data_IF_781325290613
#
_entry.id   IF_781325290613
#
_cell.length_a   1.000
_cell.length_b   1.000
_cell.length_c   1.000
_cell.angle_alpha   90.00
_cell.angle_beta   90.00
_cell.angle_gamma   90.00
#
_symmetry.space_group_name_H-M   'P 1'
#
loop_
_entity.id
_entity.type
_entity.pdbx_description
1 polymer ?
#
# COMPACT_ATOMS: atom_id res chain seq x y z
N UNK A 1 -4.99 2.81 6.86
CA UNK A 1 -4.93 2.04 6.20
C UNK A 1 -3.67 2.05 5.40
N UNK A 2 -2.57 0.78 5.63
CA UNK A 2 -1.30 0.74 5.21
C UNK A 2 -1.20 0.14 3.81
N UNK A 3 -0.24 1.23 3.18
CA UNK A 3 0.60 0.26 1.90
C UNK A 3 1.11 -0.72 2.11
N UNK A 4 0.98 -2.07 1.48
CA UNK A 4 1.74 -3.52 1.26
C UNK A 4 2.29 -3.40 0.28
N UNK A 5 3.33 -3.47 1.26
CA UNK A 5 5.23 -3.79 0.38
C UNK A 5 4.92 -4.99 -0.76
N UNK A 6 5.55 -4.72 -1.75
CA UNK A 6 5.45 -5.91 -2.53
C UNK A 6 7.24 -6.05 -2.51
N UNK A 7 7.62 -7.66 -2.09
CA UNK A 7 8.77 -7.71 -2.13
C UNK A 7 9.66 -8.26 -3.17
N UNK A 8 9.11 -9.07 -4.01
CA UNK A 8 9.72 -9.38 -5.72
C UNK A 8 8.64 -10.19 -6.58
N UNK A 9 8.75 -9.68 -7.53
CA UNK A 9 8.53 -10.87 -8.92
C UNK A 9 8.53 -11.91 -8.89
N UNK A 10 7.68 -13.28 -9.21
CA UNK A 10 7.45 -14.01 -9.23
C UNK A 10 7.71 -14.59 -10.61
N UNK A 11 6.42 -14.26 -11.24
CA UNK A 11 6.60 -14.52 -12.83
C UNK A 11 6.29 -13.71 -13.47
N UNK A 12 6.38 -13.55 -14.90
CA UNK A 12 5.59 -12.59 -15.77
C UNK A 12 5.40 -12.95 -17.37
N UNK A 13 4.43 -12.83 -17.78
CA UNK A 13 4.02 -13.52 -18.66
C UNK A 13 4.58 -12.48 -20.27
N UNK A 14 4.18 -11.34 -19.85
CA UNK A 14 5.06 -10.51 -21.11
C UNK A 14 5.27 -9.09 -20.61
N UNK A 15 6.49 -8.68 -21.16
CA UNK A 15 6.74 -6.95 -20.95
C UNK A 15 7.86 -6.55 -21.81
N UNK A 16 7.53 -5.66 -21.56
CA UNK A 16 8.55 -4.78 -22.80
C UNK A 16 9.41 -3.89 -22.19
N UNK A 17 10.72 -3.90 -22.66
CA UNK A 17 12.16 -3.98 -22.38
C UNK A 17 12.58 -2.53 -21.57
N UNK A 18 11.69 -1.60 -21.69
CA UNK A 18 11.68 -0.10 -21.62
C UNK A 18 10.71 0.31 -20.60
N UNK A 19 9.90 -0.95 -20.52
CA UNK A 19 8.57 -0.99 -19.93
C UNK A 19 8.48 -2.18 -18.93
N UNK A 20 9.26 -2.53 -17.87
CA UNK A 20 9.39 -3.96 -17.41
C UNK A 20 8.28 -4.08 -16.40
N UNK A 21 8.09 -4.90 -15.45
CA UNK A 21 7.00 -5.24 -14.97
C UNK A 21 7.46 -4.55 -13.38
N UNK A 22 9.29 -4.50 -13.03
CA UNK A 22 9.92 -4.33 -11.85
C UNK A 22 9.18 -2.63 -11.67
N UNK A 23 8.91 -2.15 -12.38
CA UNK A 23 8.63 -0.69 -12.50
C UNK A 23 7.16 -0.51 -11.21
N UNK A 24 6.47 -1.37 -11.28
CA UNK A 24 5.57 -0.97 -10.32
C UNK A 24 5.47 -1.52 -8.98
N UNK A 25 6.97 -1.86 -8.82
CA UNK A 25 7.63 -2.18 -7.56
C UNK A 25 8.32 -0.68 -7.18
N UNK A 26 8.40 0.20 -7.82
CA UNK A 26 9.12 1.69 -7.21
C UNK A 26 7.76 2.31 -6.98
N UNK A 27 7.55 2.63 -5.49
CA UNK A 27 7.00 3.84 -4.89
C UNK A 27 6.88 5.43 -5.66
N UNK A 28 7.83 5.55 -6.70
CA UNK A 28 7.92 7.28 -7.38
C UNK A 28 7.06 6.50 -8.68
N UNK A 29 5.95 7.05 -8.40
CA UNK A 29 5.02 7.43 -10.12
C UNK A 29 5.48 7.87 -10.85
N UNK A 30 6.85 7.77 -11.37
CA UNK A 30 7.33 8.90 -12.17
C UNK A 30 7.59 8.37 -13.64
N UNK A 31 6.50 8.24 -14.65
CA UNK A 31 5.76 8.02 -15.64
C UNK A 31 6.83 6.65 -15.89
N UNK A 32 6.91 5.40 -15.27
CA UNK A 32 7.70 3.97 -15.13
C UNK A 32 6.18 3.46 -15.23
N UNK A 33 6.48 2.99 -16.23
CA UNK A 33 4.82 1.77 -16.70
C UNK A 33 5.15 0.54 -16.99
N UNK A 34 4.68 -0.38 -16.74
CA UNK A 34 4.34 -1.76 -17.14
C UNK A 34 3.96 -1.82 -18.48
N UNK A 35 4.11 -2.36 -19.29
CA UNK A 35 3.47 -2.67 -20.59
C UNK A 35 3.61 -3.89 -21.39
N UNK A 36 3.01 -4.91 -22.16
CA UNK A 36 3.00 -5.81 -23.00
C UNK A 36 4.34 -5.36 -23.51
N UNK A 37 5.40 -6.76 -24.24
CA UNK A 37 6.10 -6.92 -24.96
C UNK A 37 5.61 -6.56 -26.93
N UNK A 38 4.93 -7.60 -26.84
CA UNK A 38 4.35 -7.10 -28.28
C UNK A 38 2.73 -6.13 -28.67
N UNK A 39 2.29 -6.05 -29.06
CA UNK A 39 1.29 -5.22 -29.18
C UNK A 39 0.41 -6.23 -29.80
N UNK A 40 -1.05 -5.88 -29.48
CA UNK A 40 -2.12 -7.10 -29.66
C UNK A 40 -2.01 -8.45 -29.17
N UNK A 41 -1.35 -8.81 -27.99
CA UNK A 41 -1.32 -9.96 -27.11
C UNK A 41 -2.80 -9.61 -26.14
N UNK A 42 -3.29 -10.75 -26.41
CA UNK A 42 -5.04 -11.04 -25.98
C UNK A 42 -4.97 -10.50 -24.32
N UNK A 43 -4.33 -10.85 -23.70
CA UNK A 43 -4.06 -10.81 -21.95
C UNK A 43 -2.25 -11.01 -21.85
N UNK A 44 -2.43 -9.97 -20.88
CA UNK A 44 -1.06 -10.34 -20.07
C UNK A 44 -1.09 -10.54 -18.16
N UNK A 45 -0.28 -11.09 -17.92
CA UNK A 45 -0.20 -11.28 -16.42
C UNK A 45 1.42 -11.19 -15.62
N UNK A 46 1.03 -10.96 -14.08
CA UNK A 46 2.36 -10.71 -13.74
C UNK A 46 1.83 -11.59 -12.24
N UNK A 47 2.89 -11.79 -11.84
CA UNK A 47 2.30 -12.68 -10.20
C UNK A 47 3.59 -11.84 -9.42
N UNK A 48 3.23 -11.88 -8.40
CA UNK A 48 4.01 -10.76 -7.22
C UNK A 48 4.18 -11.78 -5.81
N UNK A 49 4.85 -11.80 -5.21
CA UNK A 49 5.21 -11.78 -3.88
C UNK A 49 5.20 -10.34 -2.77
N UNK A 50 4.59 -10.55 -1.81
CA UNK A 50 4.23 -9.86 -0.90
C UNK A 50 5.60 -10.04 0.61
N UNK A 51 5.80 -8.98 0.88
CA UNK A 51 6.90 -9.36 1.73
C UNK A 51 6.32 -9.82 3.28
N UNK A 52 4.68 -9.91 3.28
CA UNK A 52 4.36 -10.36 4.52
C UNK A 52 2.52 -10.58 3.98
N UNK A 53 2.74 -11.80 4.78
CA UNK A 53 1.09 -12.43 4.35
C UNK A 53 -0.15 -11.23 5.16
N UNK A 54 -1.07 -10.94 4.50
CA UNK A 54 -1.98 -10.02 4.87
C UNK A 54 -3.09 -9.87 4.32
N UNK A 55 -4.03 -9.18 4.98
CA UNK A 55 -5.41 -8.69 4.28
C UNK A 55 -5.28 -8.05 3.50
N UNK A 56 -5.79 -7.95 2.17
CA UNK A 56 -6.17 -6.83 1.23
C UNK A 56 -7.46 -6.59 1.64
N UNK A 57 -7.30 -5.02 1.87
CA UNK A 57 -8.68 -4.17 1.85
C UNK A 57 -9.06 -3.21 1.04
N UNK A 58 -8.29 -2.49 0.19
CA UNK A 58 -8.53 -1.83 -0.84
C UNK A 58 -7.45 -1.98 -1.45
N UNK A 59 -7.81 -1.72 -3.21
CA UNK A 59 -6.58 -1.73 -4.21
C UNK A 59 -6.80 -0.52 -4.91
N UNK A 60 -5.49 0.49 -5.45
CA UNK A 60 -6.16 1.58 -6.46
C UNK A 60 -5.30 1.11 -7.44
N UNK A 61 -5.89 1.05 -8.92
CA UNK A 61 -4.86 0.65 -9.82
C UNK A 61 -5.15 2.04 -10.72
N UNK A 62 -4.20 2.32 -11.49
CA UNK A 62 -3.68 3.06 -12.50
C UNK A 62 -3.04 2.54 -13.56
N UNK A 63 -4.69 2.74 -14.42
CA UNK A 63 -4.29 2.00 -15.97
C UNK A 63 -3.50 2.38 -16.60
N UNK A 64 -3.00 1.76 -17.76
CA UNK A 64 -2.36 2.19 -18.80
C UNK A 64 -2.48 1.18 -20.37
N UNK A 65 -3.78 1.91 -20.88
CA UNK A 65 -4.88 1.39 -22.17
C UNK A 65 -5.30 -0.21 -21.68
N UNK A 66 -4.70 -0.59 -20.75
CA UNK A 66 -5.80 -1.56 -20.33
C UNK A 66 -7.19 -1.96 -20.16
N UNK A 67 -8.42 -2.65 -20.84
CA UNK A 67 -9.45 -2.61 -21.22
C UNK A 67 -10.47 -3.02 -19.85
N UNK A 68 -9.78 -4.92 -19.10
CA UNK A 68 -10.46 -4.99 -18.44
C UNK A 68 -9.24 -5.42 -16.98
N UNK A 69 -9.05 -5.44 -16.23
CA UNK A 69 -8.34 -6.04 -15.01
C UNK A 69 -9.22 -6.82 -14.04
N UNK A 70 -8.10 -8.14 -13.55
CA UNK A 70 -8.45 -8.90 -12.67
C UNK A 70 -7.08 -9.11 -11.88
N UNK A 71 -7.81 -9.53 -10.58
CA UNK A 71 -6.87 -9.86 -9.35
C UNK A 71 -7.41 -10.93 -8.51
N UNK A 72 -6.07 -12.25 -8.83
CA UNK A 72 -6.46 -13.36 -7.94
C UNK A 72 -5.25 -13.32 -6.80
N UNK A 73 -5.48 -13.96 -5.78
CA UNK A 73 -4.34 -14.15 -4.76
C UNK A 73 -4.45 -15.97 -4.73
N UNK A 74 -3.35 -16.11 -3.59
CA UNK A 74 -2.51 -16.98 -3.57
C UNK A 74 -1.70 -17.27 -2.12
N UNK A 75 -1.89 -18.32 -1.95
CA UNK A 75 -0.23 -18.32 -0.93
C UNK A 75 0.48 -19.18 -1.28
N UNK A 76 1.77 -18.51 -1.07
CA UNK A 76 3.14 -19.83 -1.18
C UNK A 76 3.59 -21.02 -0.92
N UNK A 77 2.55 -21.42 -0.46
CA UNK A 77 2.51 -22.28 0.40
C UNK A 77 1.35 -23.56 -0.40
N UNK A 78 0.89 -22.83 -1.23
CA UNK A 78 -0.18 -23.73 -1.97
C UNK A 78 0.48 -24.06 -3.56
N UNK A 79 0.12 -24.69 -3.86
CA UNK A 79 0.60 -25.00 -5.40
C UNK A 79 0.13 -24.12 -6.54
N UNK A 80 1.10 -23.64 -7.24
CA UNK A 80 1.39 -22.41 -8.23
C UNK A 80 0.31 -22.36 -9.18
N UNK A 81 -1.05 -23.40 -9.12
CA UNK A 81 -2.65 -23.36 -9.61
C UNK A 81 -3.41 -22.98 -8.85
N UNK A 82 -3.65 -22.77 -7.76
CA UNK A 82 -4.69 -22.39 -6.36
C UNK A 82 -4.76 -21.08 -6.65
N UNK A 83 -4.92 -20.38 -7.17
CA UNK A 83 -5.01 -18.88 -7.12
C UNK A 83 -6.87 -18.19 -7.37
N UNK A 84 -7.18 -18.08 -6.16
CA UNK A 84 -8.71 -17.71 -5.96
C UNK A 84 -8.83 -15.97 -6.16
N UNK A 85 -9.96 -15.89 -7.18
CA UNK A 85 -10.07 -14.44 -7.58
C UNK A 85 -10.73 -13.07 -6.28
N UNK A 86 -9.83 -12.47 -6.21
CA UNK A 86 -10.28 -11.23 -5.55
C UNK A 86 -11.18 -9.98 -6.00
N UNK A 87 -10.56 -9.90 -7.05
CA UNK A 87 -10.93 -9.01 -7.81
C UNK A 87 -11.75 -9.84 -9.02
N UNK A 88 -12.96 -9.59 -9.05
CA UNK A 88 -13.23 -9.81 -10.36
C UNK A 88 -13.35 -9.34 -11.53
N UNK A 89 -13.24 -9.40 -13.08
CA UNK A 89 -12.77 -8.92 -13.98
C UNK A 89 -13.68 -7.90 -14.13
N UNK A 90 -13.19 -6.61 -14.09
CA UNK A 90 -13.63 -5.04 -13.73
C UNK A 90 -12.93 -4.10 -14.75
N UNK A 91 -13.98 -3.56 -15.57
CA UNK A 91 -13.83 -2.67 -16.85
C UNK A 91 -12.90 -1.70 -16.39
N UNK A 92 -11.76 -1.26 -16.64
CA UNK A 92 -10.82 0.16 -17.05
C UNK A 92 -11.37 1.00 -17.25
N UNK A 93 -11.58 0.49 -18.82
CA UNK A 93 -11.55 1.47 -20.11
C UNK A 93 -12.81 1.15 -20.84
N UNK A 94 -13.95 1.64 -21.24
CA UNK A 94 -14.93 1.63 -22.29
C UNK A 94 -14.62 1.10 -23.44
N UNK A 95 -15.52 0.37 -24.41
CA UNK A 95 -14.89 0.19 -26.03
C UNK A 95 -14.40 1.25 -26.40
N UNK A 96 -15.37 2.37 -26.71
CA UNK A 96 -14.94 3.59 -27.32
C UNK A 96 -13.72 4.14 -26.96
N UNK A 97 -13.49 4.11 -25.48
CA UNK A 97 -12.05 4.73 -25.12
C UNK A 97 -10.84 3.82 -25.65
N UNK A 98 -11.07 2.47 -25.34
CA UNK A 98 -9.93 1.66 -26.21
C UNK A 98 -9.97 1.67 -27.98
N UNK A 99 -10.65 2.17 -28.41
CA UNK A 99 -10.64 2.40 -30.07
C UNK A 99 -9.79 3.32 -30.66
N UNK A 100 -10.31 4.51 -29.67
CA UNK A 100 -9.97 6.30 -30.11
C UNK A 100 -8.48 6.07 -29.35
N UNK A 101 -8.46 5.47 -27.79
CA UNK A 101 -6.70 6.03 -27.04
C UNK A 101 -7.72 6.98 -26.26
N UNK A 102 -8.14 7.12 -25.67
CA UNK A 102 -8.77 8.44 -25.01
C UNK A 102 -8.66 7.64 -23.49
N UNK A 103 -8.26 8.48 -22.46
CA UNK A 103 -8.51 8.55 -21.10
C UNK A 103 -7.60 6.81 -20.89
N UNK A 104 -6.55 6.92 -21.27
CA UNK A 104 -5.31 5.87 -21.11
C UNK A 104 -5.01 5.90 -19.93
N UNK A 105 -4.54 6.45 -19.36
CA UNK A 105 -3.93 6.22 -18.16
C UNK A 105 -5.26 6.98 -16.65
N UNK A 106 -6.89 6.74 -16.98
CA UNK A 106 -8.20 6.32 -15.74
C UNK A 106 -7.17 5.55 -14.58
N UNK A 107 -7.72 6.08 -13.60
CA UNK A 107 -7.03 5.56 -12.00
C UNK A 107 -8.31 5.11 -11.47
N UNK A 108 -8.48 3.86 -11.34
CA UNK A 108 -9.61 3.08 -10.17
C UNK A 108 -9.42 2.72 -9.05
N UNK A 109 -10.51 3.12 -8.40
CA UNK A 109 -10.09 2.93 -6.36
C UNK A 109 -10.96 1.72 -6.14
N UNK A 110 -10.57 0.72 -5.95
CA UNK A 110 -11.36 -0.78 -5.54
C UNK A 110 -11.54 -0.60 -4.05
N UNK A 111 -12.68 -0.57 -3.55
CA UNK A 111 -12.84 -0.57 -2.06
C UNK A 111 -12.98 -2.23 -1.64
N UNK A 112 -13.02 -2.68 -0.14
CA UNK A 112 -13.64 -3.45 0.33
C UNK A 112 -14.96 -4.12 0.05
N UNK A 113 -15.88 -3.55 -0.51
CA UNK A 113 -17.13 -3.66 -1.19
C UNK A 113 -17.30 -4.51 -2.59
N UNK A 114 -16.01 -3.75 -3.36
CA UNK A 114 -16.06 -4.38 -4.76
C UNK A 114 -14.71 -5.63 -4.92
N UNK A 115 -15.00 -6.26 -3.33
CA UNK A 115 -13.59 -7.47 -3.10
C UNK A 115 -14.48 -8.67 -2.73
N UNK A 116 -14.21 -10.25 -3.83
CA UNK A 116 -15.11 -10.75 -3.49
C UNK A 116 -14.83 -11.26 -1.95
N UNK A 117 -16.21 -11.97 -0.96
CA UNK A 117 -16.00 -12.61 -0.38
C UNK A 117 -16.41 -13.75 -0.33
N UNK A 118 -15.81 -14.95 0.42
CA UNK A 118 -14.68 -14.22 1.45
C UNK A 118 -13.31 -14.85 1.39
N UNK A 119 -12.78 -14.54 -0.12
CA UNK A 119 -11.43 -14.37 0.22
C UNK A 119 -11.12 -13.34 0.13
N UNK A 120 -11.95 -12.16 0.10
CA UNK A 120 -11.32 -10.41 0.67
C UNK A 120 -10.92 -10.77 2.50
N UNK A 121 -11.66 -11.54 2.94
CA UNK A 121 -11.20 -12.07 4.86
C UNK A 121 -9.95 -12.63 5.29
N UNK A 122 -9.63 -13.86 4.11
CA UNK A 122 -8.37 -14.66 4.57
C UNK A 122 -7.15 -13.58 3.60
N UNK A 123 -6.04 -13.80 4.45
CA UNK A 123 -4.77 -13.60 4.25
C UNK A 123 -4.10 -14.11 3.33
N UNK A 124 -3.24 -13.38 2.42
CA UNK A 124 -2.45 -13.56 1.42
C UNK A 124 -0.93 -12.85 1.48
N UNK A 125 -0.25 -13.73 0.53
CA UNK A 125 1.47 -13.36 0.65
C UNK A 125 1.89 -13.16 -1.28
N UNK A 126 0.73 -13.85 -1.94
CA UNK A 126 1.01 -13.86 -3.47
C UNK A 126 -0.18 -13.44 -4.19
N UNK A 127 0.19 -12.70 -5.24
CA UNK A 127 -0.84 -11.98 -5.90
C UNK A 127 -0.69 -11.62 -7.45
N UNK A 128 -1.85 -12.32 -8.30
CA UNK A 128 -1.48 -12.52 -9.33
C UNK A 128 -2.47 -11.19 -10.12
N UNK A 129 -2.00 -10.57 -11.42
CA UNK A 129 -2.59 -9.30 -11.76
C UNK A 129 -2.69 -10.20 -13.40
N UNK A 130 -3.65 -9.49 -13.45
CA UNK A 130 -3.96 -10.24 -14.92
C UNK A 130 -4.71 -8.86 -15.68
N UNK A 131 -4.41 -8.47 -17.03
CA UNK A 131 -4.49 -7.42 -17.67
C UNK A 131 -4.91 -8.06 -19.23
N UNK A 132 -6.42 -7.24 -19.19
CA UNK A 132 -6.94 -8.01 -20.87
C UNK A 132 -6.91 -6.50 -22.12
N UNK A 133 -7.02 -6.84 -22.54
CA UNK A 133 -7.01 -5.59 -24.02
C UNK A 133 -7.64 -6.04 -25.43
N UNK A 134 -9.04 -6.63 -25.31
CA UNK A 134 -9.31 -7.29 -26.56
C UNK A 134 -10.06 -6.55 -27.64
N UNK A 135 -10.00 -4.85 -27.45
CA UNK A 135 -10.46 -3.86 -28.13
C UNK A 135 -9.57 -3.17 -29.23
N UNK A 136 -8.23 -3.33 -28.94
CA UNK A 136 -7.52 -2.61 -29.77
C UNK A 136 -6.16 -4.13 -29.66
N UNK A 137 -5.53 -4.23 -30.91
CA UNK A 137 -4.54 -4.89 -31.32
C UNK A 137 -3.21 -4.47 -31.77
N UNK A 138 -3.58 -3.05 -31.60
CA UNK A 138 -2.24 -2.57 -32.37
C UNK A 138 -1.39 -1.90 -31.71
N UNK A 139 -2.41 -1.45 -30.15
CA UNK A 139 -1.53 -1.01 -29.02
C UNK A 139 -0.74 -1.37 -27.74
N UNK A 140 -0.04 -1.09 -27.50
CA UNK A 140 0.52 -1.73 -26.14
C UNK A 140 -0.19 -1.36 -25.08
N UNK A 141 -0.26 -2.28 -23.76
CA UNK A 141 -1.05 -1.77 -22.99
C UNK A 141 -0.59 -2.44 -22.01
N UNK A 142 -0.62 -2.30 -20.44
CA UNK A 142 -0.47 -2.38 -19.22
C UNK A 142 -0.83 -1.54 -17.96
N UNK A 143 0.14 -1.60 -17.04
CA UNK A 143 -0.38 -0.66 -15.69
C UNK A 143 0.07 0.63 -15.65
N UNK A 144 -0.02 1.20 -15.22
CA UNK A 144 0.87 2.63 -14.64
C UNK A 144 1.21 2.34 -13.29
N UNK A 145 0.48 2.03 -11.81
CA UNK A 145 0.68 1.09 -10.93
C UNK A 145 -0.46 0.52 -10.18
N UNK A 146 -0.19 0.08 -9.24
CA UNK A 146 -0.68 -0.63 -8.15
C UNK A 146 -0.44 -0.69 -7.08
N UNK A 147 -1.44 -0.40 -5.77
CA UNK A 147 -1.10 -0.13 -4.51
C UNK A 147 -2.35 -0.70 -3.83
N UNK A 148 -1.94 -1.85 -3.28
CA UNK A 148 -2.30 -2.32 -2.59
C UNK A 148 -2.51 -2.23 -0.58
N UNK A 149 -3.68 -1.97 -0.20
CA UNK A 149 -3.51 -1.18 0.87
C UNK A 149 -4.02 -2.41 2.10
N UNK A 150 -3.76 -2.45 3.16
CA UNK A 150 -4.26 -4.17 4.27
C UNK A 150 -4.74 -3.03 5.05
N UNK A 151 -5.42 -3.64 6.03
CA UNK A 151 -6.08 -3.74 7.34
C UNK A 151 -4.79 -3.32 8.06
N UNK A 152 -4.32 -2.41 8.21
CA UNK A 152 -3.45 -2.32 9.77
C UNK A 152 -4.03 -2.96 10.82
N UNK A 153 -3.67 -3.92 11.36
CA UNK A 153 -3.46 -4.32 12.63
C UNK A 153 -2.82 -2.85 13.45
N UNK A 154 -3.50 -2.26 14.04
CA UNK A 154 -3.06 -1.22 14.79
C UNK A 154 -3.42 -2.26 16.27
N UNK A 155 -2.17 -2.58 16.66
CA UNK A 155 -1.94 -3.61 18.19
C UNK A 155 -2.67 -2.46 19.02
N UNK A 156 -4.00 -3.17 19.45
CA UNK A 156 -4.63 -2.37 20.03
C UNK A 156 -4.49 -2.17 21.92
N UNK A 157 -2.86 -2.35 22.24
CA UNK A 157 -1.91 -1.87 22.82
C UNK A 157 -1.53 -0.80 23.14
N UNK A 158 -1.38 0.19 22.65
CA UNK A 158 -1.32 1.70 22.81
C UNK A 158 -2.36 2.43 22.45
N UNK A 159 -2.77 3.28 23.93
CA UNK A 159 -3.51 3.86 23.69
C UNK A 159 -3.42 5.41 22.98
N UNK A 160 -3.89 5.37 21.52
CA UNK A 160 -3.87 6.34 20.48
C UNK A 160 -4.73 7.34 21.25
N UNK A 161 -4.23 9.04 21.78
CA UNK A 161 -5.29 10.44 21.96
C UNK A 161 -5.05 11.08 20.56
N UNK A 162 -5.30 10.45 19.42
CA UNK A 162 -5.81 11.64 18.02
C UNK A 162 -4.31 11.17 17.27
N UNK A 163 -3.63 12.09 17.17
CA UNK A 163 -2.64 12.10 16.00
C UNK A 163 -0.97 11.61 16.90
N UNK A 164 -1.47 11.70 18.58
CA UNK A 164 -0.45 11.71 19.51
C UNK A 164 0.12 9.79 19.88
N UNK A 165 1.09 9.47 19.57
CA UNK A 165 2.19 8.22 20.03
C UNK A 165 2.27 8.37 21.65
N UNK A 166 1.20 7.70 22.55
CA UNK A 166 1.97 7.29 23.74
C UNK A 166 2.39 6.23 23.60
N UNK A 167 3.98 6.06 24.10
CA UNK A 167 5.02 5.50 24.18
C UNK A 167 4.92 5.09 25.90
N UNK A 168 4.18 3.85 25.71
CA UNK A 168 4.28 3.23 26.81
C UNK A 168 5.44 3.00 27.93
N UNK A 169 5.58 4.04 28.69
CA UNK A 169 6.87 3.76 29.51
C UNK A 169 6.57 2.68 30.30
N UNK A 170 7.25 1.29 30.45
CA UNK A 170 7.29 -0.30 31.50
C UNK A 170 6.97 0.85 32.65
N UNK A 171 6.00 0.57 33.77
CA UNK A 171 6.52 0.43 35.27
C UNK A 171 6.62 1.68 35.60
N UNK A 172 7.25 2.37 35.84
CA UNK A 172 8.03 3.27 37.01
C UNK A 172 6.88 4.41 37.45
N UNK A 173 6.19 4.54 38.71
CA UNK A 173 5.48 5.52 39.28
C UNK A 173 4.45 6.41 38.42
N UNK A 174 3.83 6.67 38.89
CA UNK A 174 2.66 7.68 38.15
C UNK A 174 3.51 9.00 38.33
N UNK A 175 3.70 9.51 37.65
CA UNK A 175 4.84 10.93 37.73
C UNK A 175 4.05 12.21 37.68
N UNK A 176 2.87 12.11 38.13
CA UNK A 176 1.89 13.58 37.62
C UNK A 176 0.58 12.84 38.17
N UNK A 177 1.25 13.47 40.06
CA UNK A 177 -0.38 13.72 41.00
C UNK A 177 -0.88 14.92 40.56
N UNK A 178 -2.22 14.78 39.97
CA UNK A 178 -2.74 16.09 39.95
C UNK A 178 -2.72 17.31 41.32
N UNK A 179 -2.25 18.72 40.42
CA UNK A 179 -1.06 19.51 41.37
C UNK A 179 0.08 19.70 41.29
N UNK A 180 0.81 18.36 40.77
CA UNK A 180 2.47 18.14 41.26
C UNK A 180 3.18 19.00 39.82
N UNK A 181 3.07 19.75 39.03
CA UNK A 181 3.43 20.49 37.90
C UNK A 181 4.15 21.60 38.75
N UNK A 182 3.87 22.47 39.23
CA UNK A 182 4.27 23.56 40.30
C UNK A 182 5.39 22.71 41.70
N UNK A 183 4.75 21.83 42.02
CA UNK A 183 5.28 21.30 43.35
C UNK A 183 6.93 20.78 43.09
N UNK A 184 7.53 20.32 41.85
CA UNK A 184 8.49 19.65 41.55
C UNK A 184 9.32 20.53 40.34
N UNK A 185 9.07 21.99 40.10
CA UNK A 185 10.08 22.92 39.18
C UNK A 185 11.39 22.93 39.72
N UNK A 186 11.80 22.81 40.97
CA UNK A 186 12.97 22.91 41.28
C UNK A 186 14.21 21.48 41.42
N UNK A 187 13.60 20.20 41.08
CA UNK A 187 14.33 19.20 40.56
C UNK A 187 14.81 19.26 39.18
N UNK A 188 14.18 19.83 38.64
CA UNK A 188 14.57 20.09 36.81
C UNK A 188 15.25 20.76 36.45
N UNK A 189 15.82 21.73 37.50
CA UNK A 189 16.27 22.89 37.13
C UNK A 189 17.89 22.28 37.62
N UNK A 190 18.81 22.10 36.73
CA UNK A 190 20.46 21.67 36.97
C UNK A 190 21.24 22.76 36.96
N UNK A 191 20.69 23.90 37.58
CA UNK A 191 21.70 24.89 37.30
C UNK A 191 22.19 25.28 38.90
N UNK A 192 23.56 25.32 39.42
CA UNK A 192 24.46 25.72 40.24
C UNK A 192 23.55 27.35 40.89
N UNK A 193 23.14 26.56 42.28
CA UNK A 193 22.90 28.01 43.57
C UNK A 193 24.00 28.85 43.19
N UNK A 194 23.00 30.22 42.78
CA UNK A 194 23.50 31.75 43.00
C UNK A 194 23.66 32.16 44.14
N UNK A 195 25.13 32.75 44.50
CA UNK A 195 24.87 32.83 46.17
C UNK A 195 24.71 34.01 46.42
N UNK A 196 23.55 34.68 46.97
CA UNK A 196 23.39 35.78 47.14
C UNK A 196 23.88 36.46 48.36
N UNK A 197 24.55 37.20 47.99
CA UNK A 197 25.94 38.15 48.35
C UNK A 197 24.59 38.97 49.93
N UNK A 198 25.37 39.39 51.06
CA UNK A 198 24.87 40.38 51.90
C UNK A 198 25.16 41.83 51.09
N UNK A 199 24.36 42.46 51.00
CA UNK A 199 24.17 44.00 51.17
C UNK A 199 24.25 44.91 52.34
N UNK A 200 24.72 45.71 53.09
CA UNK A 200 24.90 46.24 53.74
C UNK A 200 23.92 47.47 54.03
N UNK A 201 23.48 47.20 55.64
CA UNK A 201 22.21 48.48 55.62
C UNK A 201 23.28 49.50 56.58
N UNK A 202 22.97 51.00 56.61
CA UNK A 202 23.73 51.75 57.26
C UNK A 202 23.19 52.03 59.09
#
# INVERSE_FOLDING_TARGET
MAPIKIERIVSVSSEDEAHAVANLLKTDYSNKKWKCKTPGEKQISAVFQLVECCKISSIDIGNEHSAFIEILVGKSCSPDDEYKVLLVTSSLMTLQEAKYGTNINGVRFFKKESLCKPVCDEKWDRIKIVCTQPFNKHAQYGLSFIVLHGETTLDTNSPQLGNFQLKAIASVEPLLKIGGLFANRNKLSNDPPITTGAAAIR
#
